data_IF_464648416759
#
_entry.id   IF_464648416759
#
_cell.length_a   1.000
_cell.length_b   1.000
_cell.length_c   1.000
_cell.angle_alpha   90.00
_cell.angle_beta   90.00
_cell.angle_gamma   90.00
#
_symmetry.space_group_name_H-M   'P 1'
#
loop_
_entity.id
_entity.type
_entity.pdbx_description
1 polymer ?
#
# COMPACT_ATOMS: atom_id res chain seq x y z
N UNK A 1 18.60 13.23 -9.40
CA UNK A 1 17.88 12.46 -10.67
C UNK A 1 18.52 13.29 -12.29
N UNK A 2 19.34 13.21 -12.27
CA UNK A 2 20.28 13.56 -13.72
C UNK A 2 20.39 12.09 -13.96
N UNK A 3 19.56 12.20 -15.39
CA UNK A 3 19.54 10.87 -16.10
C UNK A 3 19.08 9.72 -15.82
N UNK A 4 17.59 9.66 -15.66
CA UNK A 4 16.30 8.83 -15.84
C UNK A 4 16.21 8.74 -17.51
N UNK A 5 16.49 7.47 -18.19
CA UNK A 5 16.42 6.80 -19.32
C UNK A 5 15.13 5.87 -19.35
N UNK A 6 14.02 6.63 -19.60
CA UNK A 6 12.64 5.88 -19.27
C UNK A 6 13.19 4.04 -20.62
N UNK A 7 13.46 4.86 -21.67
CA UNK A 7 14.07 3.49 -22.84
C UNK A 7 14.21 3.74 -24.04
N UNK A 8 14.42 3.40 -24.97
CA UNK A 8 14.82 3.41 -26.48
C UNK A 8 13.67 2.80 -27.23
N UNK A 9 13.53 4.12 -28.43
CA UNK A 9 12.75 3.58 -29.65
C UNK A 9 13.94 2.41 -30.56
N UNK A 10 13.49 1.36 -31.08
CA UNK A 10 14.35 0.71 -31.96
C UNK A 10 13.22 0.12 -33.70
N UNK A 11 13.75 0.01 -34.39
CA UNK A 11 13.28 -0.17 -35.61
C UNK A 11 13.61 -1.52 -36.12
N UNK A 12 12.90 -1.89 -36.55
CA UNK A 12 12.85 -3.31 -36.42
C UNK A 12 12.36 -3.53 -38.00
N UNK A 13 12.80 -4.45 -38.69
CA UNK A 13 12.56 -5.10 -40.60
C UNK A 13 12.16 -6.24 -40.50
N UNK A 14 10.87 -6.61 -41.08
CA UNK A 14 10.70 -7.77 -41.15
C UNK A 14 10.60 -8.23 -42.62
N UNK A 15 11.24 -8.77 -42.90
CA UNK A 15 11.58 -9.47 -44.56
C UNK A 15 12.14 -8.09 -45.12
N UNK A 16 12.64 -7.02 -44.82
CA UNK A 16 13.03 -5.47 -45.72
C UNK A 16 11.47 -5.04 -46.50
N UNK A 17 10.73 -5.95 -46.27
CA UNK A 17 9.04 -4.50 -46.92
C UNK A 17 8.31 -4.61 -46.07
N UNK A 18 8.57 -4.46 -44.23
CA UNK A 18 7.60 -4.18 -43.39
C UNK A 18 8.57 -3.29 -42.25
N UNK A 19 8.63 -2.10 -42.19
CA UNK A 19 9.24 -1.43 -41.17
C UNK A 19 8.42 -0.96 -40.08
N UNK A 20 8.75 -1.18 -38.64
CA UNK A 20 7.86 -1.03 -37.56
C UNK A 20 8.63 -0.52 -36.31
N UNK A 21 8.62 0.63 -36.18
CA UNK A 21 8.90 1.57 -34.77
C UNK A 21 8.37 0.40 -33.58
N UNK A 22 9.21 0.50 -32.36
CA UNK A 22 9.01 -0.41 -31.07
C UNK A 22 9.56 0.32 -29.87
N UNK A 23 8.99 0.69 -28.96
CA UNK A 23 9.85 1.14 -27.75
C UNK A 23 10.14 0.37 -26.52
N UNK A 24 11.19 0.26 -26.10
CA UNK A 24 11.57 -0.67 -25.46
C UNK A 24 11.96 -0.15 -24.46
N UNK A 25 11.35 -0.38 -22.74
CA UNK A 25 11.26 0.41 -21.62
C UNK A 25 12.54 0.18 -20.94
N UNK A 26 13.57 0.88 -20.59
CA UNK A 26 14.65 0.77 -19.72
C UNK A 26 14.27 -0.40 -18.70
N UNK A 27 15.28 -1.28 -18.26
CA UNK A 27 15.26 -1.30 -16.79
C UNK A 27 14.41 -1.20 -15.43
N UNK A 28 13.93 -2.09 -15.32
CA UNK A 28 12.86 -1.35 -13.75
C UNK A 28 13.67 -1.30 -12.81
N UNK A 29 14.27 -2.66 -12.61
CA UNK A 29 15.59 -3.02 -11.24
C UNK A 29 16.26 -2.62 -11.46
N UNK A 30 16.77 -1.22 -11.17
CA UNK A 30 18.17 -0.54 -10.66
C UNK A 30 18.06 -0.76 -9.33
N UNK A 31 19.69 -0.30 -9.44
CA UNK A 31 19.96 0.01 -7.49
C UNK A 31 19.61 1.12 -7.13
N UNK A 32 18.95 1.41 -6.02
CA UNK A 32 18.56 2.78 -5.73
C UNK A 32 19.90 3.10 -4.32
N UNK A 33 20.72 3.86 -5.42
CA UNK A 33 21.27 4.82 -4.14
C UNK A 33 21.09 6.26 -3.80
N UNK A 34 20.67 5.93 -2.59
CA UNK A 34 20.71 7.38 -2.34
C UNK A 34 21.73 8.21 -2.04
N UNK A 35 21.45 9.50 -2.57
CA UNK A 35 22.81 10.32 -2.99
C UNK A 35 22.64 11.38 -1.39
N UNK A 36 21.74 11.47 -0.91
CA UNK A 36 21.34 12.33 0.20
C UNK A 36 21.70 11.45 1.76
N UNK A 37 22.09 12.24 2.56
CA UNK A 37 22.73 11.42 4.29
C UNK A 37 21.86 11.30 4.78
N UNK A 38 20.75 12.23 4.71
CA UNK A 38 19.70 12.63 5.39
C UNK A 38 18.79 11.32 5.64
N UNK A 39 18.36 10.39 4.61
CA UNK A 39 17.51 9.94 4.09
C UNK A 39 18.45 8.52 4.96
N UNK A 40 19.20 7.69 5.38
CA UNK A 40 19.92 6.81 5.90
C UNK A 40 19.52 7.45 7.47
N UNK A 41 19.60 8.77 8.15
CA UNK A 41 19.30 9.41 9.09
C UNK A 41 17.91 8.82 9.75
N UNK A 42 17.41 9.31 8.98
CA UNK A 42 15.55 8.90 8.75
C UNK A 42 15.34 7.75 8.85
N UNK A 43 16.18 6.70 8.18
CA UNK A 43 15.77 4.95 7.82
C UNK A 43 16.48 4.43 9.04
N UNK A 44 17.62 5.20 9.89
CA UNK A 44 18.00 4.42 11.14
C UNK A 44 16.74 4.91 12.31
N UNK A 45 16.54 5.49 12.63
CA UNK A 45 15.26 6.60 13.00
C UNK A 45 14.43 5.42 13.06
N UNK A 46 13.42 5.77 11.63
CA UNK A 46 12.84 4.65 11.96
C UNK A 46 12.74 3.21 12.20
N UNK A 47 13.83 2.97 12.07
CA UNK A 47 14.28 1.48 12.49
C UNK A 47 14.49 0.82 13.74
N UNK A 48 14.61 1.81 14.29
CA UNK A 48 15.00 2.11 15.75
C UNK A 48 13.23 1.90 16.59
N UNK A 49 12.22 3.13 16.43
CA UNK A 49 11.06 3.14 16.29
C UNK A 49 10.23 2.43 16.13
N UNK A 50 10.40 1.73 14.97
CA UNK A 50 9.35 0.05 14.74
C UNK A 50 10.60 -1.11 15.60
N UNK A 51 11.34 -0.62 16.03
CA UNK A 51 11.24 -1.78 16.74
C UNK A 51 11.22 -1.73 18.30
N UNK A 52 11.13 -0.61 18.84
CA UNK A 52 10.39 -0.16 20.49
C UNK A 52 9.21 -0.27 20.13
N UNK A 53 8.03 -0.05 18.79
CA UNK A 53 6.86 -0.42 18.71
C UNK A 53 6.71 -2.30 19.07
N UNK A 54 7.61 -2.98 18.33
CA UNK A 54 7.81 -4.24 18.22
C UNK A 54 7.85 -4.89 19.71
N UNK A 55 8.52 -3.82 20.70
CA UNK A 55 8.89 -4.31 21.84
C UNK A 55 8.30 -4.39 23.04
N UNK A 56 7.03 -3.17 22.70
CA UNK A 56 5.40 -3.09 23.12
C UNK A 56 4.72 -4.05 23.28
N UNK A 57 4.65 -4.60 21.59
CA UNK A 57 3.50 -5.71 21.54
C UNK A 57 3.12 -6.46 22.27
N UNK A 58 4.61 -6.90 22.98
CA UNK A 58 4.29 -8.33 23.99
C UNK A 58 3.88 -7.49 25.11
N UNK A 59 3.30 -6.68 25.73
CA UNK A 59 2.77 -6.17 27.10
C UNK A 59 1.13 -6.03 26.29
N UNK A 60 0.60 -5.66 25.40
CA UNK A 60 -0.65 -5.64 24.94
C UNK A 60 -1.33 -7.18 25.36
N UNK A 61 -2.53 -7.01 25.89
CA UNK A 61 -3.46 -8.03 26.40
C UNK A 61 -3.45 -8.99 25.28
N UNK A 62 -4.26 -8.42 24.06
CA UNK A 62 -5.05 -8.94 23.36
C UNK A 62 -4.33 -8.41 22.12
N UNK A 63 -3.81 -8.99 21.42
CA UNK A 63 -3.55 -7.94 20.19
C UNK A 63 -4.02 -7.91 18.78
N UNK A 64 -4.95 -8.96 18.68
CA UNK A 64 -5.91 -9.23 17.39
C UNK A 64 -6.77 -7.79 17.58
N UNK A 65 -7.19 -7.80 18.83
CA UNK A 65 -7.98 -6.67 19.09
C UNK A 65 -7.67 -5.76 18.48
N UNK A 66 -6.47 -5.22 19.03
CA UNK A 66 -5.06 -4.01 18.90
C UNK A 66 -5.34 -3.66 17.38
N UNK A 67 -4.91 -4.84 16.71
CA UNK A 67 -4.70 -4.75 15.28
C UNK A 67 -5.51 -4.13 14.70
N UNK A 68 -6.73 -5.13 15.40
CA UNK A 68 -7.94 -4.46 14.10
C UNK A 68 -8.35 -3.40 14.06
N UNK A 69 -8.22 -2.74 15.44
CA UNK A 69 -8.82 -1.21 15.81
C UNK A 69 -8.29 -0.03 14.43
N UNK A 70 -6.51 -0.88 14.75
CA UNK A 70 -5.51 -0.05 13.98
C UNK A 70 -5.73 0.01 12.46
N UNK A 71 -6.35 -1.03 12.30
CA UNK A 71 -6.75 -1.14 10.64
C UNK A 71 -8.20 -0.31 9.98
N UNK A 72 -9.24 -0.72 11.12
CA UNK A 72 -10.34 0.46 10.97
C UNK A 72 -9.84 1.67 10.98
N UNK A 73 -9.18 2.00 11.96
CA UNK A 73 -8.86 3.90 11.91
C UNK A 73 -7.99 4.12 10.46
N UNK A 74 -6.94 3.39 10.03
CA UNK A 74 -6.30 3.43 9.21
C UNK A 74 -7.41 3.43 7.75
N UNK A 75 -8.12 2.23 7.50
CA UNK A 75 -9.40 2.34 6.51
C UNK A 75 -10.10 3.24 6.76
N UNK A 76 -10.60 3.88 7.63
CA UNK A 76 -11.69 5.16 7.43
C UNK A 76 -10.77 6.23 7.15
N UNK A 77 -9.48 6.49 7.30
CA UNK A 77 -8.98 7.87 7.17
C UNK A 77 -8.48 7.60 5.80
N UNK A 78 -8.29 6.41 4.97
CA UNK A 78 -7.42 6.14 3.82
C UNK A 78 -8.36 7.05 2.87
N UNK A 79 -9.92 5.83 2.97
CA UNK A 79 -11.06 6.10 1.90
C UNK A 79 -11.44 7.54 2.15
N UNK A 80 -11.56 8.40 3.62
CA UNK A 80 -11.47 9.52 3.83
C UNK A 80 -10.64 10.43 3.05
N UNK A 81 -9.46 10.05 2.43
CA UNK A 81 -8.97 10.88 0.87
C UNK A 81 -9.43 10.81 0.02
N UNK A 82 -10.46 9.73 -0.25
CA UNK A 82 -10.63 9.46 -1.33
C UNK A 82 -11.94 9.79 -1.80
N UNK A 83 -12.78 10.34 -0.38
CA UNK A 83 -13.63 11.03 -0.72
C UNK A 83 -14.96 10.33 0.40
N UNK A 84 -14.56 9.34 1.01
CA UNK A 84 -15.93 8.23 1.91
C UNK A 84 -15.78 9.26 3.47
N UNK A 85 -17.39 9.09 3.75
CA UNK A 85 -17.73 9.78 5.35
C UNK A 85 -17.90 8.73 6.16
N UNK A 86 -17.15 7.51 6.13
CA UNK A 86 -17.33 6.81 6.99
C UNK A 86 -16.57 6.86 7.98
N UNK A 87 -17.43 7.17 9.34
CA UNK A 87 -16.47 7.43 10.96
C UNK A 87 -16.22 6.12 11.38
N UNK A 88 -15.04 5.50 12.51
CA UNK A 88 -14.81 4.21 13.11
C UNK A 88 -15.54 3.87 13.78
N UNK A 89 -16.70 4.58 14.23
CA UNK A 89 -17.27 3.80 15.05
C UNK A 89 -18.70 3.45 13.76
N UNK A 90 -19.17 4.09 12.96
CA UNK A 90 -19.58 3.35 11.99
C UNK A 90 -19.39 2.10 11.19
N UNK A 91 -17.60 2.10 11.21
CA UNK A 91 -16.65 1.37 10.31
C UNK A 91 -17.05 -0.22 11.34
N UNK A 92 -16.98 -0.34 12.88
CA UNK A 92 -16.81 -1.63 13.36
C UNK A 92 -18.74 -1.86 13.56
N UNK A 93 -19.88 -1.27 13.28
CA UNK A 93 -21.13 -1.56 12.91
C UNK A 93 -21.59 -2.55 12.31
N UNK A 94 -22.17 -3.67 11.92
CA UNK A 94 -23.03 -4.01 11.32
C UNK A 94 -23.48 -3.42 10.48
N UNK A 95 -23.54 -4.27 9.18
CA UNK A 95 -24.13 -2.93 8.12
C UNK A 95 -25.64 -3.00 8.00
N UNK A 96 -26.16 -4.68 8.90
CA UNK A 96 -27.48 -4.28 9.43
C UNK A 96 -28.31 -2.42 10.03
N UNK A 97 -27.41 -1.93 10.88
CA UNK A 97 -27.78 -0.72 11.45
C UNK A 97 -27.24 0.67 10.70
N UNK A 98 -26.50 0.31 10.11
CA UNK A 98 -26.05 1.47 9.38
C UNK A 98 -27.17 1.82 7.93
N UNK A 99 -26.90 3.30 8.27
CA UNK A 99 -28.47 4.04 7.40
C UNK A 99 -28.17 3.33 5.72
N UNK A 100 -29.55 3.52 4.87
CA UNK A 100 -29.36 3.24 3.36
C UNK A 100 -28.68 3.75 3.02
N UNK A 101 -28.29 5.23 3.14
CA UNK A 101 -27.46 6.03 2.27
C UNK A 101 -26.11 6.08 2.51
N UNK A 102 -25.81 5.55 3.73
CA UNK A 102 -24.23 5.10 4.09
C UNK A 102 -23.63 4.09 3.98
N UNK A 103 -24.72 3.52 3.16
CA UNK A 103 -23.59 1.55 2.58
C UNK A 103 -22.92 1.55 2.17
N UNK A 104 -22.58 2.43 0.94
CA UNK A 104 -21.55 2.64 -0.15
C UNK A 104 -20.27 2.90 0.24
N UNK A 105 -20.01 3.79 1.76
CA UNK A 105 -19.20 4.74 2.11
C UNK A 105 -18.56 3.79 2.97
N UNK A 106 -19.77 3.15 3.88
CA UNK A 106 -19.11 1.86 4.80
C UNK A 106 -18.57 0.73 4.41
N UNK A 107 -19.55 0.52 2.63
CA UNK A 107 -19.05 -0.72 2.29
C UNK A 107 -16.84 -0.72 1.84
N UNK A 108 -17.22 0.57 1.39
CA UNK A 108 -15.21 1.03 1.00
C UNK A 108 -14.54 0.65 1.79
N UNK A 109 -15.18 0.78 3.17
CA UNK A 109 -13.77 0.88 4.22
C UNK A 109 -14.08 -0.95 4.48
N UNK A 110 -15.08 -1.28 4.70
CA UNK A 110 -15.21 -2.66 4.77
C UNK A 110 -14.19 -3.72 3.65
N UNK A 111 -14.22 -3.50 2.26
CA UNK A 111 -13.83 -4.22 1.65
C UNK A 111 -11.76 -3.50 1.76
N UNK A 112 -11.53 -2.34 2.13
CA UNK A 112 -10.15 -2.01 2.31
C UNK A 112 -10.02 -3.17 3.34
N UNK A 113 -10.38 -3.61 4.96
CA UNK A 113 -10.41 -4.32 6.00
C UNK A 113 -10.21 -5.45 5.36
N UNK A 114 -11.36 -6.13 4.82
CA UNK A 114 -11.04 -7.53 3.76
C UNK A 114 -9.57 -7.86 2.85
N UNK A 115 -9.31 -7.07 1.93
CA UNK A 115 -8.22 -6.57 1.10
C UNK A 115 -7.10 -6.86 2.30
N UNK A 116 -6.66 -5.78 3.17
CA UNK A 116 -5.82 -5.91 3.76
C UNK A 116 -5.46 -7.83 4.93
N UNK A 117 -6.69 -8.38 5.19
CA UNK A 117 -6.77 -9.31 6.22
C UNK A 117 -6.41 -10.74 4.96
N UNK A 118 -7.29 -10.94 3.32
CA UNK A 118 -6.46 -11.24 2.75
C UNK A 118 -5.01 -11.12 2.54
N UNK A 119 -4.67 -10.18 2.16
CA UNK A 119 -2.91 -10.31 1.65
C UNK A 119 -2.16 -10.43 2.90
N UNK A 120 -2.56 -10.08 4.09
CA UNK A 120 -1.78 -10.71 5.72
C UNK A 120 -1.75 -12.75 5.58
N UNK A 121 -2.62 -13.02 5.24
CA UNK A 121 -3.15 -14.81 5.03
C UNK A 121 -2.39 -14.96 4.04
N UNK A 122 -2.76 -14.28 2.49
CA UNK A 122 -1.19 -14.47 1.44
C UNK A 122 0.23 -14.73 2.14
N UNK A 123 0.88 -13.41 2.62
CA UNK A 123 2.03 -13.70 2.98
C UNK A 123 2.43 -15.02 3.23
N UNK A 124 1.32 -15.54 4.51
CA UNK A 124 2.10 -16.88 4.95
C UNK A 124 2.05 -17.92 3.75
N UNK A 125 1.95 -17.76 2.23
CA UNK A 125 1.85 -18.72 1.32
C UNK A 125 3.02 -18.20 0.30
N UNK A 126 2.84 -16.87 0.04
CA UNK A 126 4.49 -16.55 -0.82
C UNK A 126 5.63 -16.55 0.13
N UNK A 127 6.28 -16.78 -1.38
CA UNK A 127 8.35 -16.73 -0.41
C UNK A 127 8.99 -15.13 -0.14
#
# INVERSE_FOLDING_TARGET
MEDFISGEYKKYFYDKEIEYNSFIPGWVNRQFNWKDNEIYTLLSKSDRLIGQLNSFSGLIPDIDVFILMHIITEASKSSKIEGTQTDIDEAILPEKVIKPEKRDDWNEVQNYIKAMDFAIEELKKIP
#
